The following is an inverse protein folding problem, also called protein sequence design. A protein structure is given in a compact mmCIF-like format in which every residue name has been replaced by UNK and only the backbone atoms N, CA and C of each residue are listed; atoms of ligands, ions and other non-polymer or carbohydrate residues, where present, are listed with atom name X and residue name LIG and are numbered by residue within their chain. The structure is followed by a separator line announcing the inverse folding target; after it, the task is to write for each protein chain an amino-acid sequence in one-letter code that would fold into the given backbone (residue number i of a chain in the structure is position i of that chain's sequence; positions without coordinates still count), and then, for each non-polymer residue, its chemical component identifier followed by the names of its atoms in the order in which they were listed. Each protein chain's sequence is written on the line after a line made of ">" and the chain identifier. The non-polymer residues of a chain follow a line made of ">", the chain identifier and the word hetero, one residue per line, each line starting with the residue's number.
data_IF_943838204808
#
_entry.id   IF_943838204808
#
_cell.length_a   1.000
_cell.length_b   1.000
_cell.length_c   1.000
_cell.angle_alpha   90.00
_cell.angle_beta   90.00
_cell.angle_gamma   90.00
#
_symmetry.space_group_name_H-M   'P 1'
#
loop_
_entity.id
_entity.type
_entity.pdbx_description
1 polymer ?
#
# COMPACT_ATOMS: atom_id res chain seq x y z
N UNK A 1 -14.62 16.04 -25.59
CA UNK A 1 -14.94 16.10 -23.69
C UNK A 1 -16.61 16.10 -23.88
N UNK A 2 -16.90 15.01 -23.01
CA UNK A 2 -16.67 14.40 -22.42
C UNK A 2 -16.00 12.29 -22.54
N UNK A 3 -14.81 12.23 -22.23
CA UNK A 3 -15.14 10.57 -22.06
C UNK A 3 -16.44 10.10 -21.19
N UNK A 4 -17.47 9.02 -21.72
CA UNK A 4 -18.44 8.94 -21.01
C UNK A 4 -17.42 8.07 -19.73
N UNK A 5 -18.37 8.47 -18.55
CA UNK A 5 -17.57 7.88 -17.02
C UNK A 5 -18.57 7.08 -16.89
N UNK A 6 -17.91 6.11 -16.89
CA UNK A 6 -18.75 4.79 -16.57
C UNK A 6 -19.85 4.67 -15.79
N UNK A 7 -21.00 4.33 -15.72
CA UNK A 7 -22.10 5.03 -14.94
C UNK A 7 -21.60 4.33 -13.27
N UNK A 8 -21.02 3.17 -13.07
CA UNK A 8 -20.24 3.10 -11.65
C UNK A 8 -20.01 3.95 -11.12
N UNK A 9 -18.55 4.41 -11.95
CA UNK A 9 -18.02 4.94 -11.59
C UNK A 9 -18.68 6.23 -10.88
N UNK A 10 -19.52 7.12 -11.50
CA UNK A 10 -20.48 8.57 -11.37
C UNK A 10 -21.15 7.40 -10.22
N UNK A 11 -21.54 7.04 -10.26
CA UNK A 11 -22.59 6.57 -8.92
C UNK A 11 -22.17 6.58 -7.51
N UNK A 12 -20.43 5.57 -7.57
CA UNK A 12 -19.47 5.33 -6.63
C UNK A 12 -18.69 7.02 -5.99
N UNK A 13 -18.94 7.85 -7.06
CA UNK A 13 -18.53 9.40 -7.20
C UNK A 13 -19.90 10.49 -6.29
N UNK A 14 -20.61 10.09 -6.81
CA UNK A 14 -21.81 10.85 -5.64
C UNK A 14 -22.15 10.28 -4.61
N UNK A 15 -22.18 9.37 -3.98
CA UNK A 15 -22.09 8.26 -3.06
C UNK A 15 -21.44 8.97 -2.06
N UNK A 16 -20.07 9.44 -2.51
CA UNK A 16 -18.87 9.77 -1.63
C UNK A 16 -19.34 11.02 -0.85
N UNK A 17 -20.28 12.16 -2.06
CA UNK A 17 -20.26 13.47 -1.30
C UNK A 17 -21.33 13.35 -0.06
N UNK A 18 -21.92 12.43 0.18
CA UNK A 18 -22.60 12.49 1.91
C UNK A 18 -21.50 12.25 3.32
N UNK A 19 -20.27 11.62 2.47
CA UNK A 19 -19.19 12.01 3.56
C UNK A 19 -18.88 13.08 3.42
N UNK A 20 -18.44 13.85 2.34
CA UNK A 20 -17.63 15.22 2.44
C UNK A 20 -18.68 15.82 3.33
N UNK A 21 -19.78 16.07 3.64
CA UNK A 21 -20.66 16.76 4.54
C UNK A 21 -20.40 16.67 6.01
N UNK A 22 -20.16 15.37 6.30
CA UNK A 22 -19.63 15.07 7.47
C UNK A 22 -18.48 15.91 7.65
N UNK A 23 -17.21 16.74 7.14
CA UNK A 23 -16.72 17.28 7.20
C UNK A 23 -16.82 19.11 7.68
N UNK A 24 -17.78 18.84 7.96
CA UNK A 24 -18.42 20.18 9.18
C UNK A 24 -18.14 19.80 10.24
N UNK A 25 -18.47 18.32 10.76
CA UNK A 25 -18.20 18.30 12.32
C UNK A 25 -17.70 16.70 12.49
N UNK A 26 -16.87 16.42 11.65
CA UNK A 26 -15.90 15.17 12.09
C UNK A 26 -14.52 15.77 11.14
N UNK A 27 -13.67 15.07 11.92
CA UNK A 27 -12.12 15.45 10.92
C UNK A 27 -11.82 14.12 9.69
N UNK A 28 -11.24 14.92 8.96
CA UNK A 28 -10.52 13.89 7.78
C UNK A 28 -10.09 12.63 7.74
N UNK A 29 -9.52 11.91 9.26
CA UNK A 29 -9.23 10.72 9.24
C UNK A 29 -10.94 10.09 9.60
N UNK A 30 -11.86 10.63 10.64
CA UNK A 30 -13.17 10.13 10.78
C UNK A 30 -14.04 9.87 9.86
N UNK A 31 -13.76 10.94 9.14
CA UNK A 31 -14.53 11.00 7.56
C UNK A 31 -14.27 9.66 6.89
N UNK A 32 -13.09 9.51 6.16
CA UNK A 32 -12.71 8.57 5.97
C UNK A 32 -12.18 7.14 5.96
N UNK A 33 -12.25 6.92 7.54
CA UNK A 33 -12.89 5.99 8.36
C UNK A 33 -14.12 5.19 8.19
N UNK A 34 -14.99 6.24 8.10
CA UNK A 34 -16.64 6.03 7.77
C UNK A 34 -16.43 5.84 6.06
N UNK A 35 -16.45 6.39 5.33
CA UNK A 35 -16.09 6.35 4.53
C UNK A 35 -15.79 4.76 3.99
N UNK A 36 -14.14 4.10 4.26
CA UNK A 36 -13.89 2.53 4.07
C UNK A 36 -14.99 1.78 5.10
N UNK A 37 -15.75 2.32 6.09
CA UNK A 37 -16.48 1.14 7.13
C UNK A 37 -17.78 1.06 5.73
N UNK A 38 -18.29 2.21 5.54
CA UNK A 38 -19.78 1.97 4.69
C UNK A 38 -19.67 0.80 3.59
N UNK A 39 -18.20 1.43 2.55
CA UNK A 39 -18.00 1.01 0.94
C UNK A 39 -17.88 -0.27 1.83
N UNK A 40 -16.94 -1.15 2.94
CA UNK A 40 -16.88 -2.61 3.08
C UNK A 40 -17.85 -3.32 3.22
N UNK A 41 -18.55 -2.75 4.25
CA UNK A 41 -20.16 -3.14 5.07
C UNK A 41 -21.23 -3.50 3.17
N UNK A 42 -20.86 -2.17 2.53
CA UNK A 42 -22.00 -2.61 0.80
C UNK A 42 -21.07 -3.59 0.09
N UNK A 43 -19.89 -3.85 0.36
CA UNK A 43 -18.91 -5.26 -0.45
C UNK A 43 -19.68 -6.46 0.28
N UNK A 44 -20.35 -6.66 1.68
CA UNK A 44 -20.49 -7.65 1.92
C UNK A 44 -19.43 -8.51 2.44
N UNK A 45 -18.59 -7.85 3.02
CA UNK A 45 -17.25 -8.19 2.90
C UNK A 45 -16.83 -8.09 4.94
N UNK A 46 -18.03 -7.47 5.91
CA UNK A 46 -18.04 -7.57 7.15
C UNK A 46 -17.51 -8.91 8.47
N UNK A 47 -18.31 -10.01 7.43
CA UNK A 47 -17.91 -10.91 8.76
C UNK A 47 -16.68 -11.94 8.15
N UNK A 48 -15.45 -11.80 7.31
CA UNK A 48 -14.27 -12.41 6.19
C UNK A 48 -13.11 -12.30 7.73
N UNK A 49 -13.27 -11.15 8.34
CA UNK A 49 -12.30 -10.30 9.37
C UNK A 49 -11.85 -11.29 9.91
N UNK A 50 -10.88 -11.89 10.67
CA UNK A 50 -10.83 -12.54 11.91
C UNK A 50 -10.82 -11.65 13.56
N UNK A 51 -10.33 -10.45 13.22
CA UNK A 51 -10.41 -9.28 14.14
C UNK A 51 -10.40 -8.07 13.34
N UNK A 52 -10.45 -6.82 14.22
CA UNK A 52 -10.45 -5.62 14.46
C UNK A 52 -9.33 -4.83 13.36
N UNK A 53 -8.28 -5.64 13.98
CA UNK A 53 -6.75 -5.00 14.29
C UNK A 53 -6.40 -4.70 12.29
N UNK A 54 -6.83 -6.04 11.62
CA UNK A 54 -7.20 -6.26 10.60
C UNK A 54 -7.48 -5.25 9.19
N UNK A 55 -8.53 -4.38 10.11
CA UNK A 55 -9.94 -4.00 9.62
C UNK A 55 -9.30 -2.86 7.76
N UNK A 56 -9.37 -1.79 8.75
CA UNK A 56 -8.22 -0.44 7.89
C UNK A 56 -7.64 -1.14 6.66
N UNK A 57 -6.41 -1.81 6.72
CA UNK A 57 -5.71 -2.16 5.78
C UNK A 57 -6.28 -3.16 4.68
N UNK A 58 -7.63 -4.05 5.47
CA UNK A 58 -8.48 -4.66 4.53
C UNK A 58 -9.36 -4.14 3.73
N UNK A 59 -9.84 -2.89 4.31
CA UNK A 59 -10.73 -1.62 3.17
C UNK A 59 -10.16 -1.14 2.71
N UNK A 60 -9.03 -0.65 2.90
CA UNK A 60 -8.25 0.44 1.72
C UNK A 60 -7.76 -0.95 1.02
N UNK A 61 -7.63 -2.09 0.68
CA UNK A 61 -7.29 -3.03 -0.38
C UNK A 61 -8.09 -3.70 -1.12
N UNK A 62 -9.31 -3.29 -0.48
CA UNK A 62 -10.74 -3.71 -1.08
C UNK A 62 -11.09 -2.38 -2.03
N UNK A 63 -11.03 -1.36 -1.59
CA UNK A 63 -11.12 -0.18 -2.93
C UNK A 63 -9.76 -0.22 -3.70
N UNK A 64 -8.77 -0.62 -3.29
CA UNK A 64 -7.69 -0.56 -4.21
C UNK A 64 -8.14 -1.65 -5.46
N UNK A 65 -8.60 -2.90 -5.31
CA UNK A 65 -9.28 -4.27 -6.07
C UNK A 65 -10.21 -3.69 -7.53
N UNK A 66 -11.30 -2.90 -7.05
CA UNK A 66 -12.18 -2.74 -7.75
C UNK A 66 -12.85 -4.05 -8.84
N UNK A 67 -13.59 -4.83 -8.07
CA UNK A 67 -14.23 -5.69 -8.73
C UNK A 67 -13.45 -7.15 -8.44
N UNK A 68 -12.61 -7.21 -7.59
CA UNK A 68 -12.36 -8.84 -6.92
C UNK A 68 -12.29 -8.36 -5.36
N UNK A 69 -13.01 -7.53 -4.66
CA UNK A 69 -12.89 -7.19 -3.34
C UNK A 69 -13.06 -8.53 -2.11
N UNK A 70 -13.20 -9.36 -2.57
CA UNK A 70 -13.76 -11.08 -2.08
C UNK A 70 -12.02 -11.67 -1.80
N UNK A 71 -11.56 -11.38 -3.24
CA UNK A 71 -10.54 -12.09 -3.35
C UNK A 71 -9.23 -11.60 -2.68
N UNK A 72 -9.02 -10.21 -3.16
CA UNK A 72 -7.83 -9.35 -2.31
C UNK A 72 -8.33 -9.71 -0.85
N UNK A 73 -9.29 -9.62 -0.09
CA UNK A 73 -8.73 -9.88 1.10
C UNK A 73 -9.00 -11.12 1.64
N UNK A 74 -9.45 -12.23 1.10
CA UNK A 74 -8.55 -13.60 1.42
C UNK A 74 -7.14 -13.82 1.21
N UNK A 75 -6.92 -13.54 -0.16
CA UNK A 75 -5.12 -12.96 -0.05
C UNK A 75 -4.57 -12.25 0.61
N UNK A 76 -4.83 -11.49 0.94
CA UNK A 76 -3.99 -10.43 2.09
C UNK A 76 -4.85 -11.37 3.47
N UNK A 77 -5.41 -12.15 3.74
CA UNK A 77 -5.35 -13.15 5.65
C UNK A 77 -4.82 -14.47 4.85
N UNK A 78 -3.99 -15.14 3.40
CA UNK A 78 -3.29 -16.01 3.05
C UNK A 78 -1.83 -15.38 3.21
N UNK A 79 -1.55 -14.11 3.71
CA UNK A 79 -0.22 -13.66 3.75
C UNK A 79 0.49 -14.42 4.54
N UNK A 80 2.04 -14.11 4.38
CA UNK A 80 2.68 -14.40 5.67
C UNK A 80 2.40 -13.71 6.44
N UNK A 81 2.57 -13.98 8.00
CA UNK A 81 2.47 -13.14 9.10
C UNK A 81 3.39 -11.88 8.70
N UNK A 82 4.50 -11.40 8.45
CA UNK A 82 5.32 -10.54 8.41
C UNK A 82 5.28 -9.57 7.58
N UNK A 83 3.87 -10.42 6.10
CA UNK A 83 3.81 -9.37 4.84
C UNK A 83 2.63 -8.85 5.48
N UNK A 84 1.88 -9.56 6.19
CA UNK A 84 0.35 -8.51 6.55
C UNK A 84 0.62 -7.78 7.50
N UNK A 85 1.46 -8.09 8.86
CA UNK A 85 1.72 -7.15 9.07
C UNK A 85 2.25 -5.93 9.33
N UNK A 86 3.26 -5.72 8.23
CA UNK A 86 3.44 -4.07 7.55
C UNK A 86 2.51 -4.03 6.86
N UNK A 87 1.54 -4.65 5.91
CA UNK A 87 0.73 -3.60 5.14
C UNK A 87 -0.45 -3.50 6.21
N UNK A 88 -0.91 -4.05 7.12
CA UNK A 88 -1.85 -3.97 8.35
C UNK A 88 -1.14 -2.33 8.97
N UNK A 89 0.10 -2.31 9.32
CA UNK A 89 0.04 -1.28 10.23
C UNK A 89 0.78 0.28 8.97
N UNK A 90 1.15 -0.03 7.58
CA UNK A 90 1.24 1.04 7.01
C UNK A 90 0.43 1.27 6.34
N UNK A 91 -1.13 0.69 6.17
CA UNK A 91 -2.42 1.07 5.15
C UNK A 91 -2.95 1.54 6.55
N UNK A 92 -2.82 1.59 8.07
CA UNK A 92 -3.47 2.00 8.46
C UNK A 92 -3.19 3.14 9.47
N UNK A 93 -2.36 3.92 9.07
CA UNK A 93 -0.96 5.35 9.32
C UNK A 93 -1.86 5.84 8.00
N UNK A 94 -2.36 7.43 9.18
CA UNK A 94 -3.13 8.16 8.14
C UNK A 94 -2.13 9.33 7.46
N UNK A 95 -1.53 9.54 8.14
CA UNK A 95 -0.68 10.74 8.12
C UNK A 95 -1.26 12.13 8.89
N UNK A 96 -2.04 11.79 9.33
CA UNK A 96 -2.68 13.00 9.97
C UNK A 96 -2.12 12.82 12.00
N UNK A 97 -2.10 13.93 12.54
CA UNK A 97 -2.25 13.44 14.48
C UNK A 97 -2.95 12.24 14.64
N UNK A 98 -4.46 12.76 14.37
CA UNK A 98 -5.40 11.56 14.47
C UNK A 98 -5.30 10.25 13.51
N UNK A 99 -5.75 9.81 14.39
CA UNK A 99 -5.32 7.63 13.96
C UNK A 99 -6.42 7.84 13.47
N UNK A 100 -7.18 6.31 13.01
CA UNK A 100 -8.12 6.03 13.04
C UNK A 100 -8.88 5.11 14.32
N UNK A 101 -9.97 5.71 14.64
CA UNK A 101 -10.84 4.62 15.95
C UNK A 101 -10.41 3.36 16.09
N UNK A 102 -10.39 2.69 15.25
CA UNK A 102 -10.13 1.16 15.04
C UNK A 102 -9.06 0.55 14.05
N UNK A 103 -7.88 1.48 14.09
CA UNK A 103 -6.12 1.15 14.24
C UNK A 103 -6.25 -0.01 15.82
N UNK A 104 -5.03 -0.68 15.32
CA UNK A 104 -4.94 -1.37 16.86
C UNK A 104 -3.95 -0.76 17.85
N UNK A 105 -4.61 -1.08 19.48
CA UNK A 105 -4.22 -0.15 20.67
C UNK A 105 -2.31 -0.39 20.30
N UNK A 106 -1.93 -1.03 20.17
CA UNK A 106 -0.39 -1.34 19.80
C UNK A 106 0.03 -0.67 18.73
N UNK A 107 -0.40 -0.25 17.97
CA UNK A 107 0.11 0.60 16.63
C UNK A 107 0.48 2.35 17.04
N UNK A 108 1.97 1.85 16.70
CA UNK A 108 2.49 3.26 17.07
C UNK A 108 2.14 4.63 16.09
N UNK A 109 1.93 5.26 16.72
CA UNK A 109 1.46 6.84 16.65
C UNK A 109 2.83 7.77 16.00
N UNK A 110 3.27 6.88 15.03
CA UNK A 110 4.96 7.93 14.20
C UNK A 110 4.35 7.51 13.03
N UNK A 111 5.35 8.73 12.56
CA UNK A 111 5.20 8.96 11.11
C UNK A 111 6.36 8.88 10.27
N UNK A 112 6.47 8.85 8.69
CA UNK A 112 5.96 9.20 7.87
C UNK A 112 4.67 8.12 7.72
N UNK A 113 3.47 8.46 7.47
CA UNK A 113 2.95 7.92 6.03
C UNK A 113 3.20 7.80 4.74
N UNK A 114 2.80 6.69 4.47
CA UNK A 114 3.09 6.48 2.97
C UNK A 114 1.88 6.05 1.90
N UNK A 115 2.26 7.26 0.92
CA UNK A 115 1.12 7.02 -0.43
C UNK A 115 1.84 6.70 -1.51
N UNK A 116 1.61 5.10 -1.63
CA UNK A 116 2.26 4.43 -2.39
C UNK A 116 1.55 4.99 -3.98
N UNK A 117 2.21 5.83 -4.93
CA UNK A 117 1.26 6.01 -6.12
C UNK A 117 1.12 5.11 -7.25
N UNK A 118 0.43 4.93 -7.57
CA UNK A 118 -0.11 3.52 -8.35
C UNK A 118 -0.16 2.43 -7.88
N UNK A 119 -0.23 2.64 -6.33
CA UNK A 119 -1.14 1.40 -5.38
C UNK A 119 -2.24 0.38 -5.86
N UNK A 120 -3.59 1.06 -6.27
CA UNK A 120 -4.43 0.66 -6.92
C UNK A 120 -4.38 -0.16 -7.86
N UNK A 121 -3.45 0.57 -9.14
CA UNK A 121 -2.98 0.39 -10.38
C UNK A 121 -2.02 -1.11 -10.90
N UNK A 122 -1.04 -1.25 -9.25
CA UNK A 122 -0.60 -2.96 -9.10
C UNK A 122 -1.70 -3.83 -8.74
N UNK A 123 -2.66 -3.13 -8.16
CA UNK A 123 -3.43 -4.25 -7.65
C UNK A 123 -4.42 -4.84 -8.58
N UNK A 124 -4.71 -3.75 -9.26
CA UNK A 124 -6.18 -3.99 -10.65
C UNK A 124 -5.19 -4.77 -11.60
N UNK A 125 -4.01 -3.95 -12.10
CA UNK A 125 -3.15 -5.48 -13.04
C UNK A 125 -3.13 -6.49 -12.37
N UNK A 126 -3.07 -7.32 -11.75
CA UNK A 126 -2.88 -8.60 -10.85
C UNK A 126 -4.16 -9.16 -11.66
N UNK A 127 -5.30 -8.82 -11.02
CA UNK A 127 -6.63 -9.33 -11.04
C UNK A 127 -6.66 -9.77 -9.57
N UNK A 128 -8.24 -10.72 -9.56
CA UNK A 128 -8.35 -11.79 -8.48
C UNK A 128 -6.96 -13.21 -8.74
N UNK A 129 -6.96 -13.35 -9.74
CA UNK A 129 -5.79 -14.83 -9.42
C UNK A 129 -4.34 -14.78 -9.09
N UNK A 130 -3.56 -12.76 -9.26
CA UNK A 130 -2.22 -12.82 -8.73
C UNK A 130 -2.47 -11.88 -7.38
N UNK A 131 -3.52 -11.43 -6.77
CA UNK A 131 -3.91 -10.59 -5.48
C UNK A 131 -2.85 -11.23 -4.76
N UNK A 132 -2.23 -12.49 -4.49
CA UNK A 132 -1.51 -12.53 -3.16
C UNK A 132 0.11 -11.81 -3.60
N UNK A 133 0.64 -12.21 -5.31
CA UNK A 133 1.61 -11.69 -5.38
C UNK A 133 1.66 -10.15 -5.31
N UNK A 134 0.57 -9.20 -5.31
CA UNK A 134 0.45 -8.04 -5.86
C UNK A 134 0.42 -7.63 -4.37
N UNK A 135 0.37 -7.86 -3.24
CA UNK A 135 0.14 -7.91 -1.80
C UNK A 135 1.73 -7.89 -1.39
N UNK A 136 2.29 -8.89 -1.75
CA UNK A 136 3.50 -9.26 -1.34
C UNK A 136 4.97 -8.32 -2.00
N UNK A 137 4.58 -8.07 -3.18
CA UNK A 137 5.32 -6.98 -3.87
C UNK A 137 5.07 -5.63 -3.45
N UNK A 138 3.70 -5.06 -2.70
CA UNK A 138 3.40 -3.86 -2.07
C UNK A 138 3.55 -3.93 -0.30
N UNK A 139 4.19 -4.86 0.20
CA UNK A 139 4.54 -5.17 1.32
C UNK A 139 6.14 -4.64 1.55
N UNK A 140 6.69 -5.47 -0.20
CA UNK A 140 7.91 -5.27 -0.04
C UNK A 140 8.61 -3.76 -0.25
N UNK A 141 7.62 -3.37 -1.34
CA UNK A 141 7.86 -1.61 -1.33
C UNK A 141 8.18 -0.82 0.36
N UNK A 142 6.58 -1.18 1.03
CA UNK A 142 6.86 -0.85 2.02
C UNK A 142 8.08 -0.91 3.24
N UNK A 143 8.04 -2.14 2.73
CA UNK A 143 9.27 -2.80 3.87
C UNK A 143 10.71 -1.36 3.58
N UNK A 144 11.38 -1.13 1.86
CA UNK A 144 12.18 -0.76 1.30
C UNK A 144 12.08 0.94 1.74
N UNK A 145 10.69 1.32 1.52
CA UNK A 145 10.15 2.85 1.92
C UNK A 145 10.71 3.36 3.14
N UNK A 146 10.62 1.90 4.53
CA UNK A 146 10.68 2.16 5.78
C UNK A 146 12.21 2.60 6.20
N UNK A 147 13.20 1.95 5.39
CA UNK A 147 14.45 1.99 4.86
C UNK A 147 14.77 3.55 4.47
N UNK A 148 14.31 3.74 3.73
CA UNK A 148 14.56 5.31 3.57
C UNK A 148 13.75 6.07 4.24
N UNK A 149 12.67 5.97 5.02
CA UNK A 149 12.02 7.03 5.86
C UNK A 149 11.53 6.21 7.09
N UNK A 150 12.68 6.70 7.87
CA UNK A 150 12.49 5.64 9.58
C UNK A 150 11.29 6.03 10.05
N UNK A 151 10.28 5.49 11.05
CA UNK A 151 9.36 5.91 11.76
C UNK A 151 10.09 7.12 12.34
N UNK A 152 9.76 8.28 12.83
CA UNK A 152 9.75 9.63 13.77
C UNK A 152 8.67 9.97 14.78
N UNK A 153 8.43 10.47 15.71
CA UNK A 153 7.42 11.35 15.99
C UNK A 153 7.12 12.39 15.49
N UNK A 154 8.39 13.12 14.75
CA UNK A 154 8.37 14.95 13.94
C UNK A 154 7.77 14.39 12.79
N UNK A 155 7.58 13.03 12.49
CA UNK A 155 6.80 12.42 10.91
C UNK A 155 5.60 12.37 11.13
N UNK A 156 4.95 12.36 12.29
CA UNK A 156 3.41 12.08 12.19
C UNK A 156 2.43 12.63 11.38
N UNK A 157 2.23 13.65 11.12
CA UNK A 157 1.41 14.17 10.43
C UNK A 157 2.15 14.96 9.13
N UNK A 158 2.84 13.62 8.80
CA UNK A 158 3.31 13.84 7.21
C UNK A 158 3.10 13.03 6.82
N UNK A 159 3.10 13.21 4.70
CA UNK A 159 3.42 12.34 4.07
C UNK A 159 4.31 11.77 3.35
N UNK A 160 4.75 10.56 3.16
CA UNK A 160 6.08 10.67 1.88
C UNK A 160 5.29 10.03 0.34
N UNK A 161 5.59 10.54 -0.37
CA UNK A 161 4.88 9.51 -1.45
C UNK A 161 5.85 8.97 -2.33
N UNK A 162 5.72 7.88 -2.83
CA UNK A 162 6.31 6.22 -3.36
C UNK A 162 6.06 6.03 -4.75
N UNK A 163 6.67 6.47 -6.02
CA UNK A 163 5.97 6.22 -6.89
C UNK A 163 6.45 4.89 -8.04
N UNK A 164 5.63 4.02 -7.67
CA UNK A 164 5.70 2.62 -8.13
C UNK A 164 5.49 3.09 -9.66
N UNK A 165 5.74 3.91 -10.53
CA UNK A 165 5.36 3.71 -11.93
C UNK A 165 5.83 2.98 -13.43
N UNK A 166 7.18 2.40 -12.49
CA UNK A 166 7.83 1.28 -13.73
C UNK A 166 6.86 0.08 -13.20
N UNK A 167 6.25 -0.34 -12.10
CA UNK A 167 5.49 -1.44 -11.93
C UNK A 167 3.84 -1.59 -12.21
N UNK A 168 3.32 -0.30 -11.83
CA UNK A 168 1.88 -0.52 -12.37
C UNK A 168 1.33 -1.26 -13.70
N UNK A 169 2.14 -1.40 -14.55
CA UNK A 169 1.53 -1.80 -16.37
C UNK A 169 2.20 -3.34 -16.22
N UNK A 170 2.91 -3.99 -14.99
CA UNK A 170 3.74 -5.40 -15.02
C UNK A 170 2.77 -5.82 -13.91
N UNK A 171 3.24 -7.58 -14.70
CA UNK A 171 2.42 -8.75 -13.62
C UNK A 171 2.73 -8.56 -12.28
N UNK A 172 2.35 -9.15 -11.36
CA UNK A 172 3.44 -9.35 -9.58
C UNK A 172 4.30 -10.48 -10.42
N UNK A 173 3.94 -11.25 -11.07
CA UNK A 173 4.56 -12.37 -10.91
C UNK A 173 6.31 -12.10 -11.74
N UNK A 174 6.05 -11.35 -12.98
CA UNK A 174 7.24 -10.54 -13.46
C UNK A 174 8.20 -9.45 -12.90
N UNK A 175 7.47 -8.80 -11.76
CA UNK A 175 8.12 -7.84 -11.30
C UNK A 175 8.88 -9.15 -9.89
N UNK A 176 8.59 -9.99 -9.20
CA UNK A 176 8.96 -10.70 -8.86
C UNK A 176 10.00 -11.44 -9.03
N UNK A 177 10.34 -11.80 -10.52
CA UNK A 177 11.30 -12.54 -10.99
C UNK A 177 12.70 -11.26 -10.98
N UNK A 178 12.56 -10.26 -10.98
CA UNK A 178 13.54 -9.13 -10.68
C UNK A 178 14.20 -8.11 -9.74
N UNK A 179 14.82 -7.42 -9.76
CA UNK A 179 15.87 -6.86 -8.77
C UNK A 179 15.17 -5.48 -9.25
N UNK A 180 15.06 -4.92 -8.23
CA UNK A 180 13.85 -3.40 -7.76
C UNK A 180 14.79 -2.84 -6.54
N UNK A 181 15.01 -1.42 -6.55
CA UNK A 181 15.52 -0.86 -5.47
C UNK A 181 14.31 0.83 -6.15
N UNK A 182 14.19 0.83 -3.96
CA UNK A 182 13.57 2.63 -4.06
C UNK A 182 15.00 3.25 -3.68
N UNK A 183 15.02 4.61 -4.37
CA UNK A 183 15.85 5.42 -4.69
C UNK A 183 14.39 6.95 -4.19
N UNK A 184 15.45 7.64 -3.39
CA UNK A 184 14.70 8.95 -2.92
C UNK A 184 15.34 9.98 -3.96
N UNK A 185 14.30 10.21 -4.21
CA UNK A 185 14.19 11.58 -5.06
C UNK A 185 14.15 12.98 -4.33
N UNK A 186 13.98 13.00 -3.55
CA UNK A 186 13.65 14.13 -2.41
C UNK A 186 13.39 14.28 -1.27
N UNK A 187 13.11 15.57 0.05
CA UNK A 187 13.25 14.94 1.32
C UNK A 187 11.68 14.38 1.75
N UNK A 188 10.91 14.31 0.35
CA UNK A 188 9.62 14.13 0.75
C UNK A 188 9.25 12.64 -0.70
N UNK A 189 9.77 12.36 -1.56
CA UNK A 189 9.44 11.28 -2.59
C UNK A 189 10.76 10.29 -2.77
N UNK A 190 10.07 9.36 -3.23
CA UNK A 190 10.97 8.44 -3.51
C UNK A 190 10.12 7.80 -4.71
N UNK A 191 10.99 7.02 -5.48
CA UNK A 191 10.75 6.28 -6.68
C UNK A 191 11.31 4.91 -6.54
N UNK A 192 10.44 3.86 -7.41
CA UNK A 192 11.41 2.80 -7.47
C UNK A 192 11.62 2.36 -9.04
N UNK A 193 12.64 2.12 -8.92
CA UNK A 193 13.72 1.98 -10.22
C UNK A 193 14.08 0.53 -10.10
N UNK A 194 14.07 -0.53 -11.88
CA UNK A 194 14.70 -1.25 -12.11
C UNK A 194 16.21 -1.53 -12.17
N UNK A 195 17.07 -2.69 -11.60
CA UNK A 195 17.97 -3.08 -11.42
C UNK A 195 18.93 -2.91 -10.19
N UNK A 196 20.06 -3.07 -9.98
CA UNK A 196 20.94 -3.30 -9.26
C UNK A 196 21.49 -1.57 -7.81
N UNK A 197 21.73 -1.48 -7.17
CA UNK A 197 21.72 -0.41 -6.79
C UNK A 197 23.38 0.46 -6.99
N UNK A 198 24.15 -0.54 -7.24
CA UNK A 198 25.60 -0.68 -6.94
C UNK A 198 25.90 0.29 -8.49
N UNK A 199 25.29 0.63 -9.40
CA UNK A 199 25.40 1.14 -11.15
C UNK A 199 25.30 2.42 -10.65
N UNK A 200 24.17 2.86 -9.43
CA UNK A 200 24.23 4.44 -8.69
C UNK A 200 25.46 4.88 -7.95
N UNK A 201 26.32 5.72 -8.14
CA UNK A 201 27.82 5.59 -7.43
C UNK A 201 27.22 6.50 -6.13
N UNK A 202 27.25 6.13 -5.09
CA UNK A 202 27.40 6.47 -3.61
C UNK A 202 25.87 7.80 -3.22
N UNK A 203 24.75 7.09 -2.79
CA UNK A 203 24.00 7.58 -2.68
C UNK A 203 23.45 6.98 -1.14
N UNK A 204 23.32 7.76 -0.07
CA UNK A 204 23.00 6.81 1.36
C UNK A 204 21.22 7.09 1.17
N UNK A 205 20.76 7.01 -0.32
CA UNK A 205 19.26 7.03 -0.38
C UNK A 205 18.68 6.44 -1.22
N UNK A 206 19.33 5.23 -1.38
CA UNK A 206 18.78 3.58 -2.37
C UNK A 206 18.50 2.28 -1.06
N UNK A 207 17.26 1.57 -1.46
CA UNK A 207 16.76 1.10 -0.25
C UNK A 207 16.80 -0.38 -1.22
N UNK A 208 17.15 -1.20 -0.94
CA UNK A 208 16.99 -2.61 -2.08
C UNK A 208 14.97 -2.70 -1.58
N UNK A 209 14.53 -3.61 -2.92
CA UNK A 209 13.62 -4.06 -2.79
C UNK A 209 13.47 -5.39 -2.22
N UNK A 210 13.20 -5.99 -1.51
CA UNK A 210 14.00 -7.34 -0.88
C UNK A 210 12.71 -8.22 -1.40
N UNK A 211 12.18 -8.66 -2.36
CA UNK A 211 10.95 -9.23 -2.76
C UNK A 211 11.15 -10.85 -2.67
N UNK A 212 10.01 -11.66 -2.15
CA UNK A 212 10.23 -13.00 -1.79
C UNK A 212 10.08 -13.90 -3.15
N UNK A 213 11.50 -15.02 -3.15
CA UNK A 213 11.82 -16.13 -3.92
C UNK A 213 12.35 -15.38 -5.34
N UNK A 214 13.28 -13.81 -5.16
CA UNK A 214 13.69 -13.31 -5.54
C UNK A 214 15.48 -14.05 -5.34
N UNK A 215 15.28 -15.66 -6.49
CA UNK A 215 16.67 -16.16 -5.87
C UNK A 215 17.97 -15.26 -5.60
N UNK A 216 18.86 -15.12 -4.80
CA UNK A 216 19.84 -14.68 -4.56
C UNK A 216 20.96 -15.85 -4.98
N UNK A 217 21.18 -15.39 -6.13
CA UNK A 217 22.17 -16.18 -6.58
C UNK A 217 23.45 -15.87 -5.77
N UNK A 218 23.40 -16.73 -4.92
CA UNK A 218 24.90 -16.54 -3.86
C UNK A 218 26.18 -17.09 -4.58
N UNK A 219 26.49 -15.77 -5.55
CA UNK A 219 28.09 -15.21 -6.13
C UNK A 219 29.22 -16.01 -5.15
N UNK A 220 29.14 -17.15 -4.98
CA UNK A 220 30.52 -18.08 -4.87
C UNK A 220 31.74 -17.61 -5.38
N UNK A 221 32.10 -16.70 -5.68
CA UNK A 221 33.39 -16.15 -5.96
C UNK A 221 35.04 -16.97 -5.20
N UNK A 222 34.85 -18.31 -5.87
CA UNK A 222 36.04 -19.16 -5.91
C UNK A 222 37.14 -18.48 -6.55
N UNK A 223 37.71 -17.62 -5.34
CA UNK A 223 39.46 -17.44 -5.75
C UNK A 223 39.65 -18.24 -5.67
N UNK A 224 40.92 -18.76 -6.57
CA UNK A 224 41.49 -19.40 -6.87
C UNK A 224 42.97 -18.39 -7.03
#
# INVERSE_FOLDING_TARGET
>A
FTLKFPPKVLADFLDSFRFVDHLATQSEVEVLEGYLASRFAGMGLSGILPSDELRIAAMRLSLMAQGFEREIVVAFLSLPAQDRMVLTDELSRTGCKEQFARVPSTASRSGPAFLIYYGPALVQTAKASEGYEALRVLASVFRASRELFPLTDAGIDSTRVIRITVMKDKRPADILTRRWHIKRTSTVDAEVALGDPSDQERVKDVASVNLPGSLRGTSTASKK
#
